data_IF_954982540897
#
_entry.id   IF_954982540897
#
_cell.length_a   1.000
_cell.length_b   1.000
_cell.length_c   1.000
_cell.angle_alpha   90.00
_cell.angle_beta   90.00
_cell.angle_gamma   90.00
#
_symmetry.space_group_name_H-M   'P 1'
#
loop_
_entity.id
_entity.type
_entity.pdbx_description
1 polymer ?
#
# COMPACT_ATOMS: atom_id res chain seq x y z
N UNK A 1 8.09 -8.07 6.74
CA UNK A 1 9.62 -8.72 6.31
C UNK A 1 8.99 -10.29 6.25
N UNK A 2 8.45 -10.99 7.81
CA UNK A 2 7.94 -12.12 7.71
C UNK A 2 6.65 -12.80 6.80
N UNK A 3 5.81 -11.76 6.12
CA UNK A 3 5.05 -11.87 5.56
C UNK A 3 5.35 -12.53 4.16
N UNK A 4 4.73 -13.57 3.61
CA UNK A 4 4.95 -14.32 2.33
C UNK A 4 4.53 -13.69 0.95
N UNK A 5 3.89 -12.90 0.97
CA UNK A 5 3.45 -11.78 0.07
C UNK A 5 4.48 -11.51 -0.96
N UNK A 6 4.19 -10.91 -2.26
CA UNK A 6 5.43 -9.98 -3.19
C UNK A 6 5.35 -9.05 -3.00
N UNK A 7 6.06 -8.05 -1.33
CA UNK A 7 5.48 -6.97 -1.44
C UNK A 7 7.34 -6.90 -1.37
N UNK A 8 7.62 -5.36 -0.78
CA UNK A 8 9.07 -4.94 -0.89
C UNK A 8 9.66 -4.68 0.11
N UNK A 9 10.54 -6.36 0.34
CA UNK A 9 10.72 -6.49 1.69
C UNK A 9 12.41 -6.00 1.65
N UNK A 10 12.93 -5.87 0.82
CA UNK A 10 14.26 -5.02 0.26
C UNK A 10 14.23 -4.04 -0.47
N UNK A 11 15.28 -3.18 -0.44
CA UNK A 11 15.71 -2.23 -1.76
C UNK A 11 16.74 -2.58 -2.38
N UNK A 12 16.79 -2.60 -3.50
CA UNK A 12 17.81 -3.46 -4.44
C UNK A 12 18.35 -2.49 -5.25
N UNK A 13 19.75 -2.24 -5.39
CA UNK A 13 20.24 -1.03 -6.40
C UNK A 13 21.74 -1.73 -7.01
N UNK A 14 21.39 -1.71 -7.83
CA UNK A 14 22.26 -1.90 -9.23
C UNK A 14 23.65 -0.57 -9.33
N UNK A 15 24.70 -0.45 -9.51
CA UNK A 15 25.47 0.52 -9.81
C UNK A 15 25.03 1.93 -8.76
N UNK A 16 24.22 1.84 -7.61
CA UNK A 16 23.96 2.78 -6.62
C UNK A 16 22.45 3.11 -7.38
N UNK A 17 22.11 2.63 -8.55
CA UNK A 17 20.75 3.30 -8.70
C UNK A 17 19.52 1.95 -8.01
N UNK A 18 18.49 2.39 -7.84
CA UNK A 18 17.37 1.98 -7.69
C UNK A 18 16.80 0.56 -8.51
N UNK A 19 16.66 -0.31 -8.52
CA UNK A 19 16.14 -1.22 -9.29
C UNK A 19 14.50 -0.94 -8.90
N UNK A 20 13.96 -0.65 -9.26
CA UNK A 20 12.50 -0.54 -9.81
C UNK A 20 11.71 -1.73 -8.66
N UNK A 21 11.07 -1.93 -8.27
CA UNK A 21 9.85 -2.84 -7.87
C UNK A 21 8.73 -2.98 -8.26
N UNK A 22 8.09 -4.10 -8.53
CA UNK A 22 6.87 -4.06 -10.09
C UNK A 22 5.95 -5.01 -8.68
N UNK A 23 6.28 -5.09 -7.84
CA UNK A 23 5.26 -5.64 -6.78
C UNK A 23 4.29 -5.03 -6.62
N UNK A 24 3.27 -5.55 -5.59
CA UNK A 24 1.89 -5.34 -4.84
C UNK A 24 1.93 -4.46 -3.49
N UNK A 25 1.82 -3.00 -3.54
CA UNK A 25 1.75 -2.27 -1.69
C UNK A 25 0.41 -3.07 -1.25
N UNK A 26 0.70 -3.18 -0.21
CA UNK A 26 -0.68 -3.82 0.46
C UNK A 26 -0.80 -2.48 1.60
N UNK A 27 -2.50 -2.49 2.05
CA UNK A 27 -2.78 -1.65 3.12
C UNK A 27 -3.54 -2.85 4.26
N UNK A 28 -2.77 -3.64 5.47
CA UNK A 28 -2.72 -4.12 6.17
C UNK A 28 -3.67 -3.38 7.28
N UNK A 29 -4.45 -4.06 7.60
CA UNK A 29 -5.78 -3.29 9.44
C UNK A 29 -4.94 -3.71 10.31
N UNK A 30 -4.99 -2.52 11.16
CA UNK A 30 -3.95 -2.09 12.33
C UNK A 30 -4.95 -2.49 13.79
N UNK A 31 -6.21 -2.90 13.33
CA UNK A 31 -7.47 -3.65 13.98
C UNK A 31 -8.07 -5.10 13.87
N UNK A 32 -9.00 -5.45 14.55
CA UNK A 32 -9.31 -6.75 14.01
C UNK A 32 -8.16 -7.78 13.65
N UNK A 33 -7.25 -7.90 13.99
CA UNK A 33 -6.20 -8.94 13.97
C UNK A 33 -6.18 -10.46 14.63
N UNK A 34 -5.69 -11.20 14.10
CA UNK A 34 -5.87 -12.69 14.54
C UNK A 34 -4.25 -12.91 15.22
N UNK A 35 -4.46 -14.06 16.19
CA UNK A 35 -3.83 -14.48 16.37
C UNK A 35 -2.71 -15.33 15.33
N UNK A 36 -3.28 -15.83 14.62
CA UNK A 36 -2.63 -16.53 13.66
C UNK A 36 -1.45 -15.10 12.81
N UNK A 37 -1.41 -14.28 13.17
CA UNK A 37 -1.06 -12.93 12.00
C UNK A 37 0.26 -12.45 13.01
N UNK A 38 0.29 -12.53 14.31
CA UNK A 38 1.75 -12.85 15.01
C UNK A 38 3.12 -13.46 15.36
N UNK A 39 3.68 -12.97 14.94
CA UNK A 39 5.06 -14.39 15.21
C UNK A 39 5.58 -13.58 16.79
N UNK A 40 5.47 -14.84 17.51
CA UNK A 40 6.33 -14.94 19.35
C UNK A 40 7.25 -14.77 18.66
N UNK A 41 8.43 -14.32 19.35
CA UNK A 41 10.30 -14.01 19.28
C UNK A 41 10.53 -14.33 20.34
N UNK A 42 10.52 -15.38 21.08
CA UNK A 42 11.01 -15.24 22.56
C UNK A 42 12.46 -14.80 23.08
N UNK A 43 13.10 -14.33 24.48
CA UNK A 43 14.31 -13.67 24.19
C UNK A 43 15.80 -14.44 23.78
N UNK A 44 16.45 -14.04 22.83
CA UNK A 44 17.60 -14.92 22.99
C UNK A 44 17.11 -15.96 21.43
N UNK A 45 16.04 -15.59 21.39
CA UNK A 45 15.80 -16.40 19.86
C UNK A 45 16.12 -15.79 18.89
N UNK A 46 16.21 -16.61 17.68
CA UNK A 46 16.08 -15.74 16.43
C UNK A 46 14.82 -16.51 15.02
N UNK A 47 14.60 -15.75 14.11
CA UNK A 47 13.52 -16.46 12.98
C UNK A 47 14.49 -15.83 11.80
N UNK A 48 14.23 -17.58 11.20
CA UNK A 48 15.28 -16.94 9.37
C UNK A 48 13.78 -17.09 8.90
N UNK A 49 14.19 -16.20 7.49
CA UNK A 49 13.47 -16.33 6.05
C UNK A 49 14.32 -16.06 5.08
N UNK A 50 13.86 -16.55 3.75
CA UNK A 50 14.56 -16.74 2.86
C UNK A 50 13.43 -15.89 2.26
N UNK A 51 13.89 -14.84 1.24
CA UNK A 51 13.29 -13.99 0.40
C UNK A 51 13.80 -14.31 -1.09
N UNK A 52 13.29 -14.23 -1.80
CA UNK A 52 13.37 -14.31 -3.38
C UNK A 52 12.89 -13.16 -4.17
N UNK A 53 13.88 -12.61 -4.09
CA UNK A 53 14.49 -11.19 -4.53
C UNK A 53 13.69 -10.73 -6.08
N UNK A 54 14.02 -11.75 -6.67
CA UNK A 54 13.35 -11.78 -8.34
C UNK A 54 11.89 -11.82 -8.18
N UNK A 55 11.41 -12.00 -7.23
CA UNK A 55 9.71 -11.78 -7.61
C UNK A 55 9.17 -10.02 -7.32
N UNK A 56 9.57 -9.53 -7.01
CA UNK A 56 9.60 -8.45 -7.00
C UNK A 56 10.33 -7.03 -7.40
N UNK A 57 11.81 -7.04 -8.02
CA UNK A 57 12.75 -6.44 -8.93
C UNK A 57 12.80 -7.40 -10.07
N UNK A 58 12.65 -6.96 -11.63
CA UNK A 58 13.32 -7.35 -12.38
C UNK A 58 14.94 -7.50 -12.42
N UNK A 59 15.29 -8.77 -12.53
CA UNK A 59 17.00 -8.98 -11.80
C UNK A 59 17.42 -9.51 -12.91
N UNK A 60 17.00 -9.78 -14.03
CA UNK A 60 17.18 -10.14 -15.93
C UNK A 60 19.04 -10.07 -16.18
N UNK A 61 19.09 -9.14 -16.06
CA UNK A 61 20.31 -8.69 -16.18
C UNK A 61 21.58 -9.17 -15.89
N UNK A 62 21.25 -9.99 -14.51
CA UNK A 62 22.25 -10.98 -13.78
C UNK A 62 23.62 -9.69 -13.07
N UNK A 63 24.72 -10.16 -12.39
CA UNK A 63 25.41 -9.43 -11.36
C UNK A 63 25.06 -9.12 -10.59
N UNK A 64 26.42 -8.06 -10.18
CA UNK A 64 26.39 -7.79 -8.53
C UNK A 64 25.12 -6.79 -8.10
N UNK A 65 24.29 -7.19 -7.50
CA UNK A 65 23.57 -6.02 -6.83
C UNK A 65 23.77 -6.45 -5.62
N UNK A 66 23.42 -4.64 -4.83
CA UNK A 66 23.40 -4.01 -3.23
C UNK A 66 22.23 -4.36 -3.22
N UNK A 67 21.74 -5.12 -1.75
CA UNK A 67 20.76 -5.50 -0.79
C UNK A 67 20.38 -4.92 0.34
N UNK A 68 19.35 -4.49 0.70
CA UNK A 68 19.05 -3.81 2.11
C UNK A 68 17.83 -4.14 2.69
N UNK A 69 17.66 -4.76 3.58
CA UNK A 69 15.94 -4.68 4.58
C UNK A 69 15.90 -3.22 5.35
N UNK A 70 15.05 -2.44 5.38
CA UNK A 70 14.69 -1.92 6.30
C UNK A 70 13.31 -1.32 6.51
N UNK A 71 12.60 -1.23 7.55
CA UNK A 71 11.40 -1.21 7.51
C UNK A 71 10.73 -1.37 9.48
N UNK A 72 9.65 -1.85 9.41
CA UNK A 72 9.39 -1.87 11.28
C UNK A 72 8.48 -3.28 11.46
N UNK A 73 8.46 -3.74 12.51
CA UNK A 73 7.64 -4.51 12.69
C UNK A 73 6.80 -4.06 14.02
N UNK A 74 5.25 -3.27 13.68
CA UNK A 74 4.44 -3.72 15.11
C UNK A 74 4.44 -4.54 15.83
N UNK A 75 3.96 -4.48 17.44
CA UNK A 75 4.29 -5.37 18.27
C UNK A 75 2.38 -5.01 18.98
N UNK A 76 2.58 -6.30 19.64
CA UNK A 76 1.41 -6.51 20.67
C UNK A 76 1.69 -6.91 22.16
N UNK A 77 1.48 -6.85 23.22
CA UNK A 77 1.75 -7.63 24.21
C UNK A 77 1.19 -8.93 24.20
N UNK A 78 2.02 -9.85 25.04
CA UNK A 78 1.74 -11.25 25.26
C UNK A 78 0.70 -11.75 25.30
N UNK A 79 0.15 -12.62 24.58
CA UNK A 79 -1.17 -12.67 24.70
C UNK A 79 -2.36 -11.71 24.15
N UNK A 80 -2.11 -10.88 23.67
CA UNK A 80 -2.74 -9.90 23.16
C UNK A 80 -2.75 -9.71 21.34
N UNK A 81 -3.76 -8.94 20.55
CA UNK A 81 -3.69 -8.58 18.66
C UNK A 81 -3.79 -7.26 19.16
N UNK A 82 -3.64 -6.77 20.06
CA UNK A 82 -3.77 -5.16 20.06
C UNK A 82 -2.29 -4.60 19.94
N UNK A 83 -1.83 -4.00 19.13
CA UNK A 83 -1.05 -3.10 18.44
C UNK A 83 -0.87 -2.21 19.48
N UNK A 84 0.10 -2.06 19.85
CA UNK A 84 0.99 -1.17 21.18
C UNK A 84 2.05 -0.29 20.44
N UNK A 85 2.66 -0.86 19.53
CA UNK A 85 3.78 0.07 19.16
C UNK A 85 4.47 -0.32 17.62
N UNK A 86 5.49 -0.15 17.52
CA UNK A 86 6.50 -0.33 16.57
C UNK A 86 7.92 -0.39 16.51
N UNK A 87 8.64 -1.26 16.24
CA UNK A 87 10.06 -1.34 16.24
C UNK A 87 10.61 -1.54 14.68
N UNK A 88 11.38 -0.04 14.62
CA UNK A 88 12.20 -0.05 13.22
C UNK A 88 13.82 -1.18 13.13
N UNK A 89 13.80 -1.47 12.02
CA UNK A 89 14.97 -2.22 11.34
C UNK A 89 15.50 -2.11 10.40
N UNK A 90 17.29 -1.91 10.51
CA UNK A 90 17.66 -1.58 9.29
C UNK A 90 18.89 -3.42 8.95
N UNK A 91 19.12 -3.95 8.06
CA UNK A 91 19.67 -4.88 8.03
C UNK A 91 21.30 -4.46 7.33
N UNK A 92 22.19 -4.94 7.81
CA UNK A 92 23.56 -4.69 6.95
C UNK A 92 23.49 -4.67 5.32
N UNK A 93 24.30 -3.87 4.59
CA UNK A 93 23.92 -4.36 2.93
C UNK A 93 24.86 -5.47 2.32
N UNK A 94 24.31 -5.93 2.06
CA UNK A 94 24.48 -7.56 1.23
C UNK A 94 24.99 -7.40 -0.22
N UNK A 95 26.19 -7.83 -0.44
CA UNK A 95 26.50 -7.85 -2.57
C UNK A 95 26.07 -9.25 -2.77
N UNK A 96 25.28 -9.05 -3.84
CA UNK A 96 24.82 -10.50 -4.37
C UNK A 96 25.06 -10.77 -5.40
N UNK A 97 25.52 -11.30 -6.23
CA UNK A 97 26.04 -12.15 -7.34
C UNK A 97 24.35 -12.96 -8.01
N UNK A 98 23.97 -12.23 -8.94
CA UNK A 98 22.40 -12.79 -9.22
C UNK A 98 22.78 -13.14 -11.03
N UNK A 99 22.45 -14.86 -11.06
CA UNK A 99 22.27 -15.47 -11.72
C UNK A 99 21.05 -14.80 -12.77
N UNK A 100 21.12 -13.79 -13.96
CA UNK A 100 20.13 -13.23 -14.62
C UNK A 100 19.02 -14.16 -15.07
N UNK A 101 19.55 -15.24 -15.51
CA UNK A 101 18.30 -16.44 -16.50
C UNK A 101 17.28 -17.02 -15.22
N UNK A 102 18.10 -17.26 -14.23
CA UNK A 102 17.00 -18.04 -12.85
C UNK A 102 16.25 -16.70 -12.76
N UNK A 103 16.70 -15.49 -12.27
CA UNK A 103 15.97 -14.44 -11.74
C UNK A 103 14.97 -13.95 -13.07
N UNK A 104 15.14 -14.13 -14.01
CA UNK A 104 14.17 -13.77 -14.89
C UNK A 104 12.98 -15.24 -14.97
N UNK A 105 13.30 -16.31 -15.26
CA UNK A 105 12.35 -17.44 -14.43
C UNK A 105 11.80 -16.94 -13.43
N UNK A 106 12.50 -16.58 -12.33
CA UNK A 106 11.45 -16.47 -10.91
C UNK A 106 10.73 -15.14 -11.18
N UNK A 107 11.13 -14.39 -11.83
CA UNK A 107 10.05 -13.01 -12.09
C UNK A 107 8.99 -13.48 -13.00
N UNK A 108 9.02 -14.30 -13.87
CA UNK A 108 8.44 -14.79 -15.08
C UNK A 108 7.31 -15.40 -14.14
N UNK A 109 7.56 -16.63 -13.46
CA UNK A 109 7.04 -16.81 -13.13
C UNK A 109 5.49 -16.61 -11.63
N UNK A 110 6.26 -15.81 -11.16
CA UNK A 110 6.02 -14.97 -10.15
C UNK A 110 4.40 -14.13 -11.09
N UNK A 111 4.61 -13.53 -11.89
CA UNK A 111 4.06 -12.60 -12.77
C UNK A 111 3.25 -13.07 -13.88
N UNK A 112 3.35 -14.31 -13.78
CA UNK A 112 2.26 -15.23 -14.27
C UNK A 112 0.85 -15.09 -13.86
N UNK A 113 0.43 -15.37 -14.53
CA UNK A 113 -1.32 -15.68 -13.82
C UNK A 113 -1.36 -17.13 -13.15
N UNK A 114 0.09 -17.64 -13.26
CA UNK A 114 -0.02 -18.69 -12.31
C UNK A 114 0.19 -19.32 -11.26
N UNK A 115 0.74 -17.91 -10.62
CA UNK A 115 1.30 -17.73 -9.29
C UNK A 115 0.24 -17.13 -8.41
N UNK A 116 -0.93 -16.99 -9.10
CA UNK A 116 -2.16 -16.52 -8.43
C UNK A 116 -3.22 -16.92 -8.73
N UNK A 117 -3.37 -17.84 -8.72
CA UNK A 117 -5.21 -18.52 -8.80
C UNK A 117 -5.99 -18.36 -8.05
N UNK A 118 -6.44 -17.14 -9.10
CA UNK A 118 -7.78 -16.84 -8.72
C UNK A 118 -8.58 -17.84 -7.90
N UNK A 119 -9.17 -17.96 -7.02
CA UNK A 119 -10.42 -18.83 -6.43
C UNK A 119 -11.81 -18.78 -7.44
N UNK A 120 -12.30 -18.37 -8.28
CA UNK A 120 -13.08 -18.15 -9.40
C UNK A 120 -12.55 -17.88 -10.79
N UNK A 121 -11.57 -18.92 -11.17
CA UNK A 121 -10.93 -19.40 -12.41
C UNK A 121 -11.89 -20.82 -13.05
N UNK A 122 -12.94 -19.95 -13.40
CA UNK A 122 -14.17 -20.77 -14.17
C UNK A 122 -14.40 -19.51 -15.64
N UNK A 123 -14.07 -18.02 -15.72
CA UNK A 123 -14.28 -17.61 -16.60
C UNK A 123 -13.37 -16.31 -17.24
N UNK A 124 -12.21 -17.12 -17.38
CA UNK A 124 -11.31 -15.83 -18.20
C UNK A 124 -9.99 -16.78 -19.27
N UNK A 125 -10.85 -17.63 -20.48
CA UNK A 125 -10.11 -17.58 -21.44
C UNK A 125 -10.65 -16.39 -22.24
N UNK A 126 -9.90 -14.97 -22.68
CA UNK A 126 -9.46 -14.19 -23.58
C UNK A 126 -9.46 -12.95 -23.38
N UNK A 127 -8.27 -12.65 -23.02
CA UNK A 127 -8.22 -10.89 -23.43
C UNK A 127 -6.58 -10.55 -23.36
N UNK A 128 -6.53 -10.81 -24.51
CA UNK A 128 -5.45 -10.02 -25.40
C UNK A 128 -6.43 -9.18 -26.30
N UNK A 129 -6.62 -8.15 -25.80
CA UNK A 129 -7.08 -7.23 -26.94
C UNK A 129 -7.07 -5.55 -26.65
N UNK A 130 -6.23 -5.30 -27.53
CA UNK A 130 -5.96 -3.71 -27.77
C UNK A 130 -6.53 -2.60 -26.69
N UNK A 131 -6.00 -1.82 -26.20
CA UNK A 131 -5.86 -0.42 -26.04
C UNK A 131 -7.12 0.26 -26.14
N UNK A 132 -8.22 0.60 -25.53
CA UNK A 132 -8.79 2.00 -24.86
C UNK A 132 -9.84 1.30 -24.07
N UNK A 133 -9.72 1.24 -22.94
CA UNK A 133 -10.45 1.34 -21.85
C UNK A 133 -10.12 2.51 -20.93
N UNK A 134 -11.92 2.86 -20.64
CA UNK A 134 -11.25 4.45 -19.99
C UNK A 134 -11.53 3.85 -18.60
N UNK A 135 -10.52 5.08 -18.00
CA UNK A 135 -10.78 5.50 -16.52
C UNK A 135 -11.33 4.72 -15.52
N UNK A 136 -10.98 5.15 -14.10
CA UNK A 136 -10.98 4.28 -12.89
C UNK A 136 -12.81 4.00 -13.04
N UNK A 137 -12.54 2.48 -13.05
CA UNK A 137 -13.58 1.66 -13.67
C UNK A 137 -13.31 0.92 -12.65
N UNK A 138 -14.50 0.81 -11.19
CA UNK A 138 -15.16 -0.47 -10.87
C UNK A 138 -15.52 -1.72 -11.51
N UNK A 139 -14.86 -2.27 -11.29
CA UNK A 139 -14.97 -3.72 -12.50
C UNK A 139 -16.04 -4.29 -12.12
N UNK A 140 -16.48 -5.28 -13.11
CA UNK A 140 -17.94 -6.24 -12.92
C UNK A 140 -17.61 -6.93 -11.36
N UNK A 141 -16.64 -7.09 -10.81
CA UNK A 141 -16.75 -8.38 -9.52
C UNK A 141 -16.90 -7.58 -8.51
N UNK A 142 -17.19 -6.14 -8.56
CA UNK A 142 -17.81 -5.50 -7.74
C UNK A 142 -19.40 -5.46 -8.10
N UNK A 143 -19.98 -6.76 -7.49
CA UNK A 143 -21.52 -7.08 -7.49
C UNK A 143 -21.93 -6.56 -6.31
N UNK A 144 -23.50 -6.45 -6.26
CA UNK A 144 -24.15 -6.64 -5.08
C UNK A 144 -24.17 -5.80 -4.19
N UNK A 145 -23.46 -6.04 -2.71
CA UNK A 145 -23.50 -5.10 -1.94
C UNK A 145 -21.83 -4.63 -1.99
N UNK A 146 -20.53 -5.20 -2.79
CA UNK A 146 -19.81 -4.37 -2.62
C UNK A 146 -19.68 -3.39 -3.76
N UNK A 147 -20.62 -3.29 -4.52
CA UNK A 147 -20.45 -1.88 -5.52
C UNK A 147 -21.42 -0.80 -4.70
N UNK A 148 -22.32 -1.01 -3.95
CA UNK A 148 -22.68 -0.13 -3.47
C UNK A 148 -21.61 0.82 -2.15
N UNK A 149 -20.94 -0.67 -1.76
CA UNK A 149 -20.07 0.15 -0.59
C UNK A 149 -18.51 1.11 -1.46
N UNK A 150 -17.90 -0.08 -2.57
CA UNK A 150 -17.04 0.78 -3.10
C UNK A 150 -17.16 1.92 -3.87
N UNK A 151 -18.56 2.53 -4.37
CA UNK A 151 -19.44 3.76 -5.07
C UNK A 151 -19.41 4.45 -3.99
N UNK A 152 -19.54 4.57 -2.17
CA UNK A 152 -19.56 5.09 -1.78
C UNK A 152 -18.32 5.55 -0.71
N UNK A 153 -17.27 4.70 -0.83
CA UNK A 153 -15.79 4.70 -0.47
C UNK A 153 -15.32 5.77 -1.37
N UNK A 154 -15.22 5.88 -2.98
CA UNK A 154 -14.71 6.55 -3.44
C UNK A 154 -15.09 8.01 -3.18
N UNK A 155 -16.99 8.34 -3.26
CA UNK A 155 -17.80 9.78 -3.22
C UNK A 155 -16.58 10.18 -1.66
N UNK A 156 -16.87 8.93 -1.02
CA UNK A 156 -15.94 9.51 0.71
C UNK A 156 -14.56 10.31 0.43
N UNK A 157 -13.41 9.44 -0.03
CA UNK A 157 -12.13 9.33 -0.14
C UNK A 157 -12.03 10.70 -1.24
N UNK A 158 -12.97 11.24 -2.53
CA UNK A 158 -12.73 12.41 -3.07
C UNK A 158 -13.02 13.68 -2.14
N UNK A 159 -14.48 13.27 -1.40
CA UNK A 159 -14.79 14.32 -0.43
C UNK A 159 -13.28 14.46 0.70
N UNK A 160 -12.89 14.25 1.28
CA UNK A 160 -11.99 13.63 2.10
C UNK A 160 -10.58 14.34 1.49
N UNK A 161 -10.30 13.88 0.67
CA UNK A 161 -9.10 14.32 0.00
C UNK A 161 -9.16 15.79 -0.69
N UNK A 162 -10.44 16.21 -0.75
CA UNK A 162 -10.52 17.67 -1.05
C UNK A 162 -10.36 18.45 0.07
N UNK A 163 -10.73 18.28 0.97
CA UNK A 163 -10.33 18.60 2.76
C UNK A 163 -9.26 18.72 3.14
N UNK A 164 -8.64 17.28 2.89
CA UNK A 164 -7.20 17.39 3.13
C UNK A 164 -6.15 18.70 2.52
N UNK A 165 -6.67 18.33 1.08
CA UNK A 165 -6.22 19.25 -0.13
C UNK A 165 -6.30 21.00 0.67
N UNK A 166 -7.31 21.02 0.82
CA UNK A 166 -7.34 22.58 1.27
C UNK A 166 -6.66 23.13 2.71
N UNK A 167 -6.97 21.58 3.25
CA UNK A 167 -5.64 21.76 4.53
C UNK A 167 -4.30 21.89 4.73
N UNK A 168 -4.11 21.09 3.23
CA UNK A 168 -2.68 21.47 3.19
C UNK A 168 -2.26 22.93 2.61
N UNK A 169 -3.07 23.23 1.88
CA UNK A 169 -2.56 24.59 1.24
C UNK A 169 -2.31 25.96 2.09
N UNK A 170 -3.95 25.66 3.25
CA UNK A 170 -4.41 26.84 3.90
C UNK A 170 -4.70 26.76 5.58
N UNK A 171 -4.51 25.29 6.05
CA UNK A 171 -4.23 24.98 7.36
C UNK A 171 -3.38 24.88 8.31
N UNK A 172 -3.46 24.48 9.33
CA UNK A 172 -2.19 24.72 10.92
C UNK A 172 -1.36 24.34 9.74
N UNK A 173 -0.09 25.01 10.26
CA UNK A 173 1.41 24.24 10.25
C UNK A 173 1.23 22.76 10.93
N UNK A 174 1.35 23.27 12.21
CA UNK A 174 1.45 22.70 13.54
C UNK A 174 1.25 20.95 13.07
N UNK A 175 -0.10 20.64 12.21
CA UNK A 175 -1.00 19.36 11.30
C UNK A 175 -0.18 18.98 10.31
N UNK A 176 0.32 20.21 9.35
CA UNK A 176 1.02 19.14 8.53
C UNK A 176 3.12 19.37 9.33
N UNK A 177 3.37 19.58 9.85
CA UNK A 177 4.45 19.38 10.78
C UNK A 177 4.55 17.69 11.53
N UNK A 178 3.43 17.75 11.88
CA UNK A 178 2.93 16.62 12.75
C UNK A 178 2.97 15.15 11.54
N UNK A 179 2.65 15.08 10.53
CA UNK A 179 2.73 13.60 9.38
C UNK A 179 3.32 14.30 8.87
N UNK A 180 4.21 15.06 7.91
CA UNK A 180 5.08 15.22 7.33
C UNK A 180 6.52 16.04 7.71
N UNK A 181 6.56 16.51 8.97
CA UNK A 181 7.70 16.99 9.53
C UNK A 181 8.31 18.28 9.02
N UNK A 182 7.19 18.95 8.51
CA UNK A 182 7.49 20.55 7.60
C UNK A 182 6.31 20.99 7.66
N UNK A 183 6.21 22.30 7.50
CA UNK A 183 5.12 22.70 6.61
C UNK A 183 5.86 24.15 5.76
N UNK A 184 6.75 23.78 5.20
CA UNK A 184 7.38 24.49 4.14
C UNK A 184 6.69 24.96 2.56
N UNK A 185 6.64 25.63 2.31
CA UNK A 185 5.72 25.88 1.09
C UNK A 185 5.63 24.77 0.09
N UNK A 186 6.90 24.43 -0.05
CA UNK A 186 7.17 22.94 -0.99
C UNK A 186 6.57 21.86 -0.27
N UNK A 187 6.63 21.60 0.23
CA UNK A 187 5.68 20.31 1.23
C UNK A 187 3.85 20.29 1.48
N UNK A 188 3.74 21.99 1.49
CA UNK A 188 2.27 22.21 1.13
C UNK A 188 1.46 21.98 0.19
N UNK A 189 2.46 22.81 -0.79
CA UNK A 189 2.33 22.44 -2.55
C UNK A 189 2.30 20.91 -2.81
N UNK A 190 3.61 20.28 -2.42
CA UNK A 190 3.18 18.69 -2.65
C UNK A 190 2.13 17.74 -1.65
N UNK A 191 1.94 17.97 -0.61
CA UNK A 191 0.12 17.46 -0.01
C UNK A 191 -0.69 17.65 -1.05
N UNK A 192 -1.10 19.18 -0.90
CA UNK A 192 -2.04 19.38 -1.55
C UNK A 192 -2.05 19.34 -3.25
N UNK A 193 -1.18 19.11 -3.77
CA UNK A 193 -1.21 18.47 -5.16
C UNK A 193 -1.12 17.18 -5.12
N UNK A 194 -0.92 16.23 -4.25
CA UNK A 194 -1.19 14.70 -4.29
C UNK A 194 -2.49 14.94 -4.09
N UNK A 195 -3.15 15.32 -2.89
CA UNK A 195 -4.54 15.07 -2.55
C UNK A 195 -5.68 15.27 -3.64
N UNK A 196 -5.42 16.42 -4.25
CA UNK A 196 -6.18 16.81 -5.40
C UNK A 196 -5.60 15.81 -6.76
N UNK A 197 -4.46 15.09 -6.55
CA UNK A 197 -5.14 14.01 -7.97
C UNK A 197 -5.65 12.98 -7.03
N UNK A 198 -5.93 12.44 -5.44
CA UNK A 198 -6.26 11.87 -5.15
C UNK A 198 -7.90 11.62 -5.47
N UNK A 199 -8.24 13.16 -5.29
CA UNK A 199 -9.23 13.28 -5.52
C UNK A 199 -10.29 13.70 -6.86
N UNK A 200 -9.61 13.59 -7.91
CA UNK A 200 -9.73 13.46 -9.11
C UNK A 200 -9.78 11.92 -9.14
N UNK A 201 -9.03 11.16 -9.11
CA UNK A 201 -8.66 9.39 -8.52
C UNK A 201 -10.30 8.65 -8.35
N UNK A 202 -10.98 9.41 -7.21
CA UNK A 202 -12.12 8.94 -6.70
C UNK A 202 -13.53 9.41 -7.14
N UNK A 203 -13.12 10.37 -7.93
CA UNK A 203 -14.35 11.04 -8.61
C UNK A 203 -15.63 9.95 -9.49
N UNK A 204 -16.44 9.56 -9.10
CA UNK A 204 -17.39 8.31 -9.99
C UNK A 204 -18.01 9.34 -11.23
N UNK A 205 -18.09 11.07 -11.57
CA UNK A 205 -18.18 11.67 -12.43
C UNK A 205 -17.24 11.43 -13.17
N UNK A 206 -16.31 11.94 -12.87
CA UNK A 206 -14.93 11.28 -13.95
C UNK A 206 -14.05 10.51 -13.77
N UNK A 207 -13.97 9.47 -13.94
CA UNK A 207 -13.64 7.98 -12.91
C UNK A 207 -12.00 8.47 -13.61
N UNK A 208 -10.92 8.25 -12.76
CA UNK A 208 -9.24 8.13 -12.75
C UNK A 208 -8.92 7.25 -13.62
N UNK A 209 -7.47 6.89 -12.83
CA UNK A 209 -6.81 5.86 -14.38
C UNK A 209 -6.88 4.21 -13.48
N UNK A 210 -7.13 4.29 -12.37
CA UNK A 210 -7.11 2.86 -12.13
C UNK A 210 -7.90 2.13 -12.46
N UNK A 211 -7.82 0.33 -12.44
CA UNK A 211 -9.04 -0.27 -12.25
C UNK A 211 -9.51 -0.46 -10.62
N UNK A 212 -10.25 -0.99 -9.98
CA UNK A 212 -10.99 -0.63 -9.15
C UNK A 212 -11.92 -2.52 -9.03
N UNK A 213 -11.29 -3.87 -8.46
CA UNK A 213 -11.86 -4.57 -7.76
C UNK A 213 -12.37 -4.85 -6.69
N UNK A 214 -13.18 -5.77 -6.44
CA UNK A 214 -13.54 -6.16 -5.30
C UNK A 214 -13.28 -7.69 -5.02
N UNK A 215 -12.98 -8.40 -5.66
CA UNK A 215 -12.03 -9.94 -5.77
C UNK A 215 -10.29 -9.89 -5.87
N UNK A 216 -10.22 -10.94 -5.31
CA UNK A 216 -9.08 -10.93 -5.24
C UNK A 216 -8.19 -11.33 -6.71
N UNK A 217 -7.64 -10.55 -7.44
CA UNK A 217 -7.94 -10.59 -8.92
C UNK A 217 -6.09 -10.55 -8.91
N UNK A 218 -5.10 -11.04 -7.93
CA UNK A 218 -3.59 -10.66 -7.77
C UNK A 218 -3.07 -12.09 -6.68
N UNK A 219 -4.23 -12.69 -5.82
CA UNK A 219 -3.56 -14.12 -4.95
C UNK A 219 -3.52 -13.19 -3.71
N UNK A 220 -3.27 -11.63 -3.24
CA UNK A 220 -3.06 -11.31 -2.67
C UNK A 220 -3.97 -10.98 -1.01
N UNK A 221 -4.79 -11.23 -1.31
CA UNK A 221 -5.69 -10.99 0.12
C UNK A 221 -5.04 -12.10 1.02
N UNK A 222 -5.00 -11.92 1.95
CA UNK A 222 -5.24 -12.49 3.69
C UNK A 222 -5.79 -11.98 4.86
N UNK A 223 -6.35 -12.58 5.67
CA UNK A 223 -6.52 -12.21 6.94
C UNK A 223 -6.90 -11.28 7.53
N UNK A 224 -6.00 -10.04 7.49
CA UNK A 224 -5.37 -8.70 7.83
C UNK A 224 -5.68 -8.41 6.59
N UNK A 225 -5.60 -8.28 5.46
CA UNK A 225 -5.24 -7.18 4.23
C UNK A 225 -6.38 -6.94 3.72
N UNK A 226 -6.63 -5.33 3.95
CA UNK A 226 -7.63 -4.76 3.68
C UNK A 226 -7.75 -4.33 2.35
N UNK A 227 -6.81 -3.83 1.31
CA UNK A 227 -6.52 -3.55 0.35
C UNK A 227 -5.20 -3.57 -0.49
N UNK A 228 -4.99 -3.68 -1.44
CA UNK A 228 -3.55 -3.62 -2.31
C UNK A 228 -3.15 -3.20 -3.47
N UNK A 229 -2.55 -2.60 -3.99
CA UNK A 229 -2.16 -1.69 -5.29
C UNK A 229 -0.97 -2.47 -6.53
N UNK A 230 -1.16 -2.69 -7.53
CA UNK A 230 -0.56 -2.73 -8.40
C UNK A 230 -0.31 -1.29 -9.25
N UNK A 231 0.93 -0.69 -8.76
CA UNK A 231 1.23 0.59 -9.43
C UNK A 231 1.48 0.70 -11.05
N UNK A 232 2.15 -0.46 -11.21
CA UNK A 232 2.61 -0.91 -12.75
C UNK A 232 1.62 -1.19 -13.53
N UNK A 233 0.34 -2.06 -13.17
CA UNK A 233 -0.73 -1.93 -13.70
C UNK A 233 -2.10 -0.67 -13.45
N UNK A 234 -1.32 -0.20 -13.07
CA UNK A 234 -2.81 0.53 -12.58
C UNK A 234 -3.78 0.09 -11.86
N UNK A 235 -3.80 -1.00 -10.53
CA UNK A 235 -4.82 -1.34 -10.19
C UNK A 235 -5.16 -1.71 -8.65
N UNK A 236 -6.47 -1.56 -7.98
CA UNK A 236 -6.34 -1.07 -6.73
C UNK A 236 -7.56 -2.69 -6.42
N UNK A 237 -6.89 -2.94 -5.47
CA UNK A 237 -7.85 -4.67 -5.52
C UNK A 237 -8.32 -4.58 -3.70
N UNK A 238 -9.22 -4.80 -3.63
CA UNK A 238 -10.05 -4.29 -2.16
C UNK A 238 -10.42 -5.68 -1.41
N UNK A 239 -9.89 -6.08 -0.68
CA UNK A 239 -10.13 -7.40 -0.47
C UNK A 239 -11.37 -7.39 0.68
N UNK A 240 -11.92 -8.75 1.37
CA UNK A 240 -12.81 -8.68 1.97
C UNK A 240 -12.90 -8.24 3.10
N UNK A 241 -11.95 -8.54 3.80
CA UNK A 241 -11.94 -7.40 5.03
C UNK A 241 -12.53 -5.74 5.02
N UNK A 242 -11.92 -5.27 3.76
CA UNK A 242 -12.84 -3.75 3.82
C UNK A 242 -14.04 -3.74 3.56
N UNK A 243 -15.12 -4.91 2.98
CA UNK A 243 -16.25 -4.76 3.09
C UNK A 243 -16.92 -5.08 3.86
N UNK A 244 -15.97 -5.74 5.28
CA UNK A 244 -16.57 -6.82 6.20
C UNK A 244 -16.56 -5.61 7.47
N UNK A 245 -15.63 -4.66 7.80
CA UNK A 245 -14.97 -4.40 9.06
C UNK A 245 -15.15 -3.22 8.92
N UNK A 246 -14.88 -2.44 7.84
CA UNK A 246 -14.07 -1.13 7.86
C UNK A 246 -15.50 -0.32 7.95
N UNK A 247 -15.71 0.63 8.76
CA UNK A 247 -16.92 1.74 8.43
C UNK A 247 -16.42 2.59 7.19
N UNK A 248 -17.87 3.15 6.67
CA UNK A 248 -17.45 4.22 5.46
C UNK A 248 -17.03 5.31 5.57
N UNK A 249 -16.79 5.65 6.54
CA UNK A 249 -15.79 6.98 7.57
C UNK A 249 -15.59 6.71 8.98
N UNK A 250 -15.06 7.12 9.76
CA UNK A 250 -14.63 7.41 11.44
C UNK A 250 -14.13 8.92 11.29
N UNK A 251 -14.88 9.19 12.93
CA UNK A 251 -14.29 10.38 13.05
C UNK A 251 -13.30 9.81 14.67
N UNK A 252 -13.46 8.70 14.93
CA UNK A 252 -12.23 8.46 15.98
C UNK A 252 -10.81 8.81 15.04
N UNK A 253 -9.95 9.28 15.84
CA UNK A 253 -8.64 9.19 15.12
C UNK A 253 -7.34 8.51 15.23
N UNK A 254 -6.72 8.82 13.57
CA UNK A 254 -6.10 7.97 13.41
C UNK A 254 -6.46 6.31 12.84
N UNK A 255 -7.67 6.11 13.29
CA UNK A 255 -8.59 5.20 12.57
C UNK A 255 -9.21 4.59 11.13
N UNK A 256 -8.55 3.71 10.90
CA UNK A 256 -8.81 3.25 9.31
C UNK A 256 -10.70 2.92 9.10
N UNK A 257 -10.66 3.56 7.49
CA UNK A 257 -12.41 3.10 7.30
C UNK A 257 -11.77 3.33 5.89
N UNK A 258 -13.16 2.94 5.36
CA UNK A 258 -13.17 2.66 3.22
C UNK A 258 -12.59 3.93 3.07
N UNK A 259 -12.73 5.11 3.01
CA UNK A 259 -12.38 6.25 2.61
C UNK A 259 -10.68 6.82 2.44
N UNK A 260 -10.31 6.50 3.95
CA UNK A 260 -8.94 6.66 4.40
C UNK A 260 -7.79 5.54 3.23
N UNK A 261 -8.33 4.36 3.34
CA UNK A 261 -8.27 2.71 2.79
C UNK A 261 -7.74 3.17 0.98
N UNK A 262 -9.38 4.20 0.63
CA UNK A 262 -9.19 4.52 -0.72
C UNK A 262 -8.19 5.32 -1.01
N UNK A 263 -7.96 6.30 0.02
CA UNK A 263 -6.65 7.35 -0.05
C UNK A 263 -5.57 6.87 -0.24
N UNK A 264 -4.93 5.56 0.54
CA UNK A 264 -4.17 5.11 0.79
C UNK A 264 -3.63 4.30 -0.78
N UNK A 265 -4.31 3.59 -1.13
CA UNK A 265 -4.38 2.79 -2.30
C UNK A 265 -4.10 3.78 -3.61
N UNK A 266 -5.25 5.10 -3.45
CA UNK A 266 -4.05 5.72 -5.08
C UNK A 266 -3.22 6.40 -4.80
N UNK A 267 -2.68 6.69 -3.75
CA UNK A 267 -1.55 7.35 -3.12
C UNK A 267 -0.10 6.51 -3.88
N UNK A 268 -0.18 4.75 -4.02
CA UNK A 268 0.30 4.19 -4.49
C UNK A 268 0.49 4.21 -6.07
N UNK A 269 -0.38 4.65 -6.98
CA UNK A 269 -0.41 4.64 -8.14
C UNK A 269 0.37 5.77 -8.58
N UNK A 270 1.09 5.62 -9.83
CA UNK A 270 2.42 6.17 -10.29
C UNK A 270 2.04 7.88 -10.79
N UNK A 271 0.48 7.70 -11.19
CA UNK A 271 0.34 8.76 -12.39
C UNK A 271 -0.26 9.41 -11.09
N UNK A 272 -0.41 9.20 -9.65
CA UNK A 272 -0.81 10.32 -8.53
C UNK A 272 0.31 10.22 -7.89
N UNK A 273 1.29 9.54 -7.54
CA UNK A 273 2.23 10.10 -6.31
C UNK A 273 3.70 8.62 -6.67
N UNK A 274 3.02 7.44 -6.05
CA UNK A 274 3.94 6.34 -6.48
C UNK A 274 4.52 6.30 -4.91
N UNK A 275 3.70 5.99 -3.85
CA UNK A 275 4.34 5.84 -2.39
C UNK A 275 4.28 4.64 -2.35
N UNK A 276 5.56 4.70 -0.92
CA UNK A 276 5.55 3.26 -0.87
C UNK A 276 4.83 3.14 0.68
N UNK A 277 5.25 1.80 1.21
CA UNK A 277 5.01 1.74 2.37
C UNK A 277 6.21 1.11 3.35
N UNK A 278 7.24 1.33 3.29
CA UNK A 278 8.41 1.21 3.54
C UNK A 278 8.32 0.41 4.88
N UNK A 279 7.66 -0.79 4.82
CA UNK A 279 7.23 -1.81 5.67
C UNK A 279 6.64 -1.26 6.86
N UNK A 280 5.79 -0.80 6.93
CA UNK A 280 5.12 -0.39 8.35
C UNK A 280 3.76 0.35 8.16
N UNK A 281 2.80 0.63 9.36
CA UNK A 281 1.77 1.01 9.47
C UNK A 281 1.46 1.96 10.31
N UNK A 282 0.17 2.48 10.44
CA UNK A 282 -0.38 3.49 11.48
C UNK A 282 0.37 4.82 11.94
N UNK A 283 -0.29 5.21 13.16
CA UNK A 283 0.10 6.50 13.76
C UNK A 283 1.47 6.52 14.13
N UNK A 284 1.78 5.42 14.89
CA UNK A 284 3.16 5.58 15.57
C UNK A 284 4.60 5.49 14.47
N UNK A 285 4.26 4.48 13.71
CA UNK A 285 5.12 4.34 12.80
C UNK A 285 5.02 5.46 11.65
N UNK A 286 4.28 6.12 10.73
CA UNK A 286 4.55 7.20 10.78
C UNK A 286 5.15 8.69 11.51
N UNK A 287 4.75 8.63 12.97
CA UNK A 287 5.95 9.49 13.61
C UNK A 287 7.04 9.05 13.96
N UNK A 288 7.81 7.97 13.30
CA UNK A 288 8.87 7.57 13.44
C UNK A 288 9.85 7.65 12.52
N UNK A 289 8.93 7.91 11.37
CA UNK A 289 9.41 8.43 10.11
C UNK A 289 10.24 9.55 9.88
N UNK A 290 11.24 9.71 8.94
CA UNK A 290 11.86 11.19 8.69
C UNK A 290 10.82 11.42 7.66
N UNK A 291 10.88 13.36 7.50
CA UNK A 291 10.03 13.67 6.64
C UNK A 291 9.97 13.46 5.19
N UNK A 292 11.14 12.83 4.78
CA UNK A 292 11.50 12.44 3.21
C UNK A 292 10.90 11.41 2.99
N UNK A 293 10.98 10.27 4.12
CA UNK A 293 10.20 9.01 3.88
C UNK A 293 8.80 9.16 3.77
N UNK A 294 7.94 10.28 5.02
CA UNK A 294 6.36 10.98 5.17
C UNK A 294 5.97 11.02 3.81
N UNK A 295 6.74 12.28 3.54
CA UNK A 295 6.03 12.60 2.16
C UNK A 295 5.87 11.31 0.82
N UNK A 296 6.65 10.34 0.87
CA UNK A 296 6.26 9.16 0.11
C UNK A 296 5.89 7.92 0.72
N UNK A 297 4.89 8.25 1.87
CA UNK A 297 4.50 7.01 2.61
C UNK A 297 2.74 7.10 2.35
N UNK A 298 2.58 6.07 1.69
CA UNK A 298 0.90 6.61 1.73
C UNK A 298 0.12 6.34 2.91
N UNK A 299 0.16 5.51 4.00
CA UNK A 299 -0.77 6.11 5.31
C UNK A 299 -0.49 7.17 5.85
N UNK A 300 0.55 7.55 5.51
CA UNK A 300 0.97 9.56 6.18
C UNK A 300 -0.43 10.25 5.43
N UNK A 301 -0.69 10.09 4.26
CA UNK A 301 -1.88 10.79 3.66
C UNK A 301 -3.14 10.52 3.81
N UNK A 302 -3.26 8.72 4.35
CA UNK A 302 -4.24 8.45 4.98
C UNK A 302 -4.72 9.03 6.62
N UNK A 303 -3.97 9.03 7.12
CA UNK A 303 -3.95 9.68 8.47
C UNK A 303 -3.96 10.96 8.61
N UNK A 304 -3.23 11.31 8.11
CA UNK A 304 -3.41 13.07 7.79
C UNK A 304 -4.74 13.30 7.84
N UNK A 305 -5.06 12.65 6.25
CA UNK A 305 -6.60 12.77 5.85
C UNK A 305 -7.95 12.62 7.09
N UNK A 306 -7.71 11.38 7.65
CA UNK A 306 -8.00 11.46 8.85
C UNK A 306 -8.37 12.29 10.21
N UNK A 307 -7.43 12.68 10.21
CA UNK A 307 -7.15 14.02 11.40
C UNK A 307 -8.26 15.09 10.76
N UNK A 308 -7.61 15.64 9.69
CA UNK A 308 -8.83 16.54 8.95
C UNK A 308 -9.57 16.49 8.76
N UNK A 309 -10.18 15.19 8.98
CA UNK A 309 -11.73 14.54 8.79
C UNK A 309 -12.67 14.79 10.21
N UNK A 310 -11.80 14.10 11.44
CA UNK A 310 -12.00 13.79 12.59
C UNK A 310 -11.68 15.05 13.31
N UNK A 311 -11.29 15.74 13.09
CA UNK A 311 -10.86 17.08 13.89
C UNK A 311 -9.53 17.18 15.12
N UNK A 312 -9.09 16.38 14.94
CA UNK A 312 -7.62 16.06 15.43
C UNK A 312 -6.17 16.24 14.39
#
# INVERSE_FOLDING_TARGET
>A
MLDTSAVEKVQVKANDQEVAFDGIRLRIATHFLEETEFQELPAGQSITVTIDVAQAHDLSSGGIYKVLASGAFSFAEEGSTELVGSVAYESNHLWVDVDGEAAAASHDTHHSHEAYPSHDAQHSHDARRSHSEKRSTIQNDCAGYKMGVSQSGLRNCADMARRAQQAATWGSAEKLVEYFKSSSDHVRQTVSDVFGRVAAECDTNNPGVSKLHCSDVMGACRTNVLAYTSPTDALMVYCDLYFQVLPATTMACHEQDQATTDIHEATHLYQIKGTLDYGGYGYDFVRSLPGEKNLNHADTYALYANAIWSGC
#
